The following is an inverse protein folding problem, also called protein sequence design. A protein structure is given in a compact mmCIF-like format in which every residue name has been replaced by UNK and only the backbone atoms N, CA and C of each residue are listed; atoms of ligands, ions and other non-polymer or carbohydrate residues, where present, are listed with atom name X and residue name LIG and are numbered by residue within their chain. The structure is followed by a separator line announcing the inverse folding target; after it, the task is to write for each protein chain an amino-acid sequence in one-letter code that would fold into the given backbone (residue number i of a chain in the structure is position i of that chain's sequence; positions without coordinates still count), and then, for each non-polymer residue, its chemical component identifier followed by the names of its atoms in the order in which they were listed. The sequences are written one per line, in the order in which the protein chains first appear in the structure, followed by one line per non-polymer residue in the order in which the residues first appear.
data_IF_759658231193
#
_entry.id   IF_759658231193
#
_cell.length_a   1.000
_cell.length_b   1.000
_cell.length_c   1.000
_cell.angle_alpha   90.00
_cell.angle_beta   90.00
_cell.angle_gamma   90.00
#
_symmetry.space_group_name_H-M   'P 1'
#
loop_
_entity.id
_entity.type
_entity.pdbx_description
1 polymer ?
#
# COMPACT_ATOMS: atom_id res chain seq x y z
N UNK A 1 7.57 -0.01 -2.96
CA UNK A 1 7.38 -1.52 -2.26
C UNK A 1 8.34 -2.60 -2.71
N UNK A 2 8.23 -2.80 -3.79
CA UNK A 2 9.37 -3.79 -4.37
C UNK A 2 10.58 -3.37 -4.15
N UNK A 3 11.68 -2.33 -4.31
CA UNK A 3 12.81 -1.84 -3.66
C UNK A 3 13.30 -2.19 -2.46
N UNK A 4 12.39 -2.10 -1.06
CA UNK A 4 12.47 -2.16 0.44
C UNK A 4 12.56 -3.85 0.32
N UNK A 5 11.36 -4.62 -0.43
CA UNK A 5 11.20 -6.02 -0.71
C UNK A 5 12.72 -6.50 -0.50
N UNK A 6 12.62 -6.35 -2.10
CA UNK A 6 14.38 -7.00 -2.64
C UNK A 6 15.49 -6.50 -2.31
N UNK A 7 15.42 -5.08 -1.47
CA UNK A 7 16.62 -5.25 -0.46
C UNK A 7 16.83 -6.04 0.61
N UNK A 8 15.82 -6.17 1.09
CA UNK A 8 15.80 -7.65 2.08
C UNK A 8 16.11 -8.82 1.81
N UNK A 9 15.20 -9.11 0.97
CA UNK A 9 15.05 -10.49 0.11
C UNK A 9 16.80 -10.38 -0.31
N UNK A 10 18.06 -9.70 -0.34
CA UNK A 10 19.37 -10.22 -1.04
C UNK A 10 20.49 -10.23 0.27
N UNK A 11 19.66 -8.86 1.11
CA UNK A 11 21.07 -8.81 2.24
C UNK A 11 20.71 -9.17 3.17
N UNK A 12 18.97 -9.54 3.81
CA UNK A 12 19.18 -10.12 4.73
C UNK A 12 17.68 -10.88 4.81
N UNK A 13 17.79 -12.15 3.96
CA UNK A 13 16.37 -12.77 3.89
C UNK A 13 15.94 -13.54 5.11
N UNK A 14 16.71 -13.77 6.36
CA UNK A 14 16.47 -14.11 7.45
C UNK A 14 15.21 -13.25 8.35
N UNK A 15 14.94 -11.21 7.62
CA UNK A 15 13.84 -11.37 8.43
C UNK A 15 12.57 -11.73 7.46
N UNK A 16 12.95 -12.15 6.31
CA UNK A 16 11.45 -12.71 5.64
C UNK A 16 11.27 -14.02 5.92
N UNK A 17 11.63 -14.82 6.23
CA UNK A 17 11.82 -16.32 6.63
C UNK A 17 11.53 -15.97 7.75
N UNK A 18 11.61 -15.59 9.00
CA UNK A 18 11.01 -15.68 10.31
C UNK A 18 9.66 -14.90 10.12
N UNK A 19 9.28 -14.32 9.46
CA UNK A 19 8.30 -13.16 9.47
C UNK A 19 8.29 -12.13 10.26
N UNK A 20 9.47 -11.75 10.24
CA UNK A 20 9.77 -10.01 11.17
C UNK A 20 9.40 -9.12 10.27
N UNK A 21 9.32 -9.41 9.02
CA UNK A 21 9.20 -8.04 8.10
C UNK A 21 7.15 -8.02 7.44
N UNK A 22 6.91 -6.53 7.80
CA UNK A 22 5.83 -6.65 7.44
C UNK A 22 5.39 -5.04 7.14
N UNK A 23 4.55 -5.19 6.04
CA UNK A 23 4.01 -3.62 5.32
C UNK A 23 3.10 -3.13 6.83
N UNK A 24 2.94 -2.31 6.86
CA UNK A 24 2.22 -1.38 7.58
C UNK A 24 1.36 -0.65 6.89
N UNK A 25 0.18 -0.69 6.76
CA UNK A 25 -1.13 -0.26 5.77
C UNK A 25 -1.40 1.07 6.58
N UNK A 26 -1.58 2.04 5.90
CA UNK A 26 -1.94 3.21 6.16
C UNK A 26 -3.20 3.22 5.62
N UNK A 27 -4.09 4.02 6.38
CA UNK A 27 -5.78 4.44 5.65
C UNK A 27 -5.81 5.38 4.60
N UNK A 28 -6.57 5.13 3.17
CA UNK A 28 -6.63 5.99 2.66
C UNK A 28 -7.77 6.91 2.46
N UNK A 29 -8.28 6.75 3.46
CA UNK A 29 -9.73 7.50 4.09
C UNK A 29 -10.10 8.05 5.71
N UNK A 30 -9.96 9.18 5.95
CA UNK A 30 -10.52 9.57 7.04
C UNK A 30 -12.22 9.87 7.21
N UNK A 31 -12.94 9.43 8.05
CA UNK A 31 -14.06 10.20 8.45
C UNK A 31 -14.28 11.10 9.45
N UNK A 32 -14.89 12.20 10.38
CA UNK A 32 -13.84 12.84 10.77
C UNK A 32 -15.76 13.14 11.51
N UNK A 33 -16.26 13.31 12.46
CA UNK A 33 -17.35 14.33 13.14
C UNK A 33 -17.01 14.67 15.04
N UNK A 34 -16.39 15.89 15.45
CA UNK A 34 -15.93 16.55 16.30
C UNK A 34 -14.66 15.40 16.95
N UNK A 35 -14.60 14.63 18.09
CA UNK A 35 -13.52 13.90 18.24
C UNK A 35 -13.09 12.66 17.74
N UNK A 36 -14.39 12.26 17.20
CA UNK A 36 -14.78 10.56 16.62
C UNK A 36 -13.92 10.69 15.62
N UNK A 37 -12.97 9.88 15.43
CA UNK A 37 -12.41 9.44 13.99
C UNK A 37 -12.73 7.74 13.66
N UNK A 38 -12.88 7.68 12.27
CA UNK A 38 -13.45 6.36 11.43
C UNK A 38 -12.07 5.99 10.41
N UNK A 39 -11.63 5.24 9.72
CA UNK A 39 -10.73 4.89 8.67
C UNK A 39 -11.06 4.19 7.91
N UNK A 40 -10.63 3.92 6.70
CA UNK A 40 -11.08 3.40 5.74
C UNK A 40 -9.46 3.03 4.98
N UNK A 41 -9.43 2.07 4.51
CA UNK A 41 -7.91 1.32 3.85
C UNK A 41 -8.75 1.05 2.19
N UNK A 42 -9.44 0.87 1.84
CA UNK A 42 -10.18 0.51 0.47
C UNK A 42 -11.32 2.13 0.29
N UNK A 43 -11.55 1.71 -1.12
CA UNK A 43 -12.67 2.58 -1.04
C UNK A 43 -13.91 2.05 -0.89
N UNK A 44 -14.06 1.00 -1.10
CA UNK A 44 -15.00 0.18 -0.87
C UNK A 44 -15.44 0.33 0.23
N UNK A 45 -14.71 0.22 1.46
CA UNK A 45 -15.01 0.29 3.25
C UNK A 45 -15.43 1.93 3.13
N UNK A 46 -14.39 3.00 2.08
CA UNK A 46 -14.79 4.08 2.70
C UNK A 46 -16.41 4.49 2.27
N UNK A 47 -16.72 4.10 1.10
CA UNK A 47 -18.06 4.00 0.46
C UNK A 47 -19.44 3.32 1.62
N UNK A 48 -18.83 2.34 1.88
CA UNK A 48 -19.94 1.40 3.41
C UNK A 48 -19.97 2.57 4.63
N UNK A 49 -18.61 3.18 4.81
CA UNK A 49 -18.63 3.72 6.07
C UNK A 49 -19.16 5.67 6.21
N UNK A 50 -19.48 5.87 4.53
CA UNK A 50 -20.34 6.40 4.28
C UNK A 50 -21.38 6.79 4.32
N UNK A 51 -21.75 5.44 3.93
CA UNK A 51 -23.38 5.25 4.18
C UNK A 51 -23.88 4.80 5.60
N UNK A 52 -23.06 4.83 6.03
CA UNK A 52 -23.36 4.12 8.00
C UNK A 52 -23.23 5.73 8.33
N UNK A 53 -22.25 6.50 7.64
CA UNK A 53 -22.02 8.04 8.76
C UNK A 53 -22.24 9.25 7.66
N UNK A 54 -23.33 9.30 6.75
CA UNK A 54 -23.45 10.32 5.69
C UNK A 54 -23.02 11.77 6.59
N UNK A 55 -23.07 12.19 7.38
CA UNK A 55 -22.93 13.61 7.94
C UNK A 55 -21.63 14.09 8.07
N UNK A 56 -20.84 12.58 8.13
CA UNK A 56 -19.49 12.85 8.62
C UNK A 56 -18.72 13.49 7.41
N UNK A 57 -17.54 14.16 7.56
CA UNK A 57 -16.67 14.79 6.38
C UNK A 57 -15.78 14.01 6.73
N UNK A 58 -15.89 13.60 5.07
CA UNK A 58 -14.49 12.74 4.85
C UNK A 58 -13.36 13.08 4.16
N UNK A 59 -12.45 12.84 4.43
CA UNK A 59 -11.46 13.56 4.22
C UNK A 59 -9.99 12.13 3.44
N UNK A 60 -9.21 12.65 2.40
CA UNK A 60 -9.05 11.40 1.52
C UNK A 60 -6.86 11.73 1.76
N UNK A 61 -6.35 10.89 2.18
CA UNK A 61 -5.19 10.85 2.86
C UNK A 61 -4.06 10.72 1.37
N UNK A 62 -3.05 11.63 0.86
CA UNK A 62 -2.58 11.38 -0.21
C UNK A 62 -1.35 10.67 0.03
N UNK A 63 -0.56 11.09 1.63
CA UNK A 63 0.51 10.53 2.12
C UNK A 63 0.43 10.61 3.60
N UNK A 64 1.74 9.93 4.04
CA UNK A 64 2.00 9.64 5.17
C UNK A 64 1.47 11.33 6.18
N UNK A 65 2.41 12.27 5.21
CA UNK A 65 3.29 13.47 5.70
C UNK A 65 1.82 14.44 5.84
N UNK A 66 0.66 13.94 5.20
CA UNK A 66 -0.81 14.70 5.60
C UNK A 66 -1.56 14.73 6.75
N UNK A 67 -1.18 13.31 7.00
CA UNK A 67 -1.81 12.61 8.71
C UNK A 67 -1.20 13.41 9.90
N UNK A 68 -2.63 13.50 10.74
CA UNK A 68 -2.31 14.24 12.09
C UNK A 68 -1.89 13.13 12.93
N UNK A 69 -0.67 13.66 13.99
CA UNK A 69 -0.37 12.71 15.04
C UNK A 69 -1.16 12.00 15.80
N UNK A 70 -2.71 12.35 15.73
CA UNK A 70 -3.41 12.21 16.27
C UNK A 70 -4.28 10.75 15.58
N UNK A 71 -4.12 11.06 14.05
CA UNK A 71 -4.86 9.90 13.11
C UNK A 71 -3.56 9.03 12.99
N UNK A 72 -2.12 9.22 12.83
CA UNK A 72 -1.28 8.53 12.99
C UNK A 72 -1.43 7.06 14.14
N UNK A 73 -1.72 7.78 15.25
CA UNK A 73 -1.63 6.86 16.83
C UNK A 73 -2.96 5.99 17.08
N UNK A 74 -4.22 6.61 15.94
CA UNK A 74 -5.40 5.88 16.12
C UNK A 74 -5.30 4.92 14.78
N UNK A 75 -4.57 4.88 14.32
CA UNK A 75 -4.80 3.62 12.59
C UNK A 75 -3.82 3.48 12.94
N UNK A 76 -2.30 3.89 12.92
CA UNK A 76 -1.10 2.97 12.13
C UNK A 76 -0.05 1.96 13.34
N UNK A 77 -0.06 3.29 14.56
CA UNK A 77 0.95 2.84 15.78
C UNK A 77 -0.38 2.57 16.93
N UNK A 78 -1.61 2.23 16.63
CA UNK A 78 -2.45 1.43 17.83
C UNK A 78 -2.48 0.17 17.58
N UNK A 79 -2.20 -0.62 19.06
CA UNK A 79 -1.90 -2.20 18.32
C UNK A 79 -3.03 -3.54 18.27
N UNK A 80 -4.36 -2.85 18.19
CA UNK A 80 -5.11 -3.73 18.06
C UNK A 80 -5.82 -3.45 16.47
N UNK A 81 -5.87 -1.84 15.96
CA UNK A 81 -6.24 -1.09 15.04
C UNK A 81 -5.57 -1.78 13.70
N UNK A 82 -4.22 -0.79 13.95
CA UNK A 82 -3.32 -1.52 13.13
C UNK A 82 -3.21 -2.66 11.89
N UNK A 83 -3.12 -2.44 10.83
CA UNK A 83 -3.21 -3.64 10.01
C UNK A 83 -1.46 -3.54 9.27
N UNK A 84 -1.12 -4.89 10.09
CA UNK A 84 0.20 -5.45 9.50
C UNK A 84 0.01 -6.42 8.03
N UNK A 85 0.60 -6.32 6.91
CA UNK A 85 0.61 -7.66 6.02
C UNK A 85 2.21 -8.15 6.23
N UNK A 86 2.10 -9.37 6.82
CA UNK A 86 3.82 -9.97 6.54
C UNK A 86 4.19 -10.20 5.21
N UNK A 87 5.34 -9.94 4.92
CA UNK A 87 5.61 -9.95 3.67
C UNK A 87 6.51 -11.48 3.65
N UNK A 88 5.98 -12.40 2.07
CA UNK A 88 6.80 -13.64 2.47
C UNK A 88 7.59 -13.80 1.55
N UNK A 89 8.42 -15.15 1.30
CA UNK A 89 9.52 -15.04 0.29
C UNK A 89 8.70 -14.57 -1.00
N UNK A 90 8.02 -15.25 -1.50
CA UNK A 90 7.02 -15.27 -2.71
C UNK A 90 6.66 -13.71 -3.16
N UNK A 91 6.51 -12.96 -2.29
CA UNK A 91 6.10 -11.79 -2.35
C UNK A 91 7.46 -10.89 -2.84
N UNK A 92 8.34 -11.58 -2.16
CA UNK A 92 10.20 -10.48 -2.35
C UNK A 92 10.42 -11.26 -3.41
N UNK A 93 10.58 -12.62 -4.02
CA UNK A 93 10.81 -13.34 -5.07
C UNK A 93 10.35 -12.33 -6.42
N UNK A 94 9.17 -11.97 -6.26
CA UNK A 94 7.63 -11.66 -7.19
C UNK A 94 8.06 -10.26 -7.60
N UNK A 95 8.81 -9.91 -6.32
CA UNK A 95 8.71 -8.06 -5.95
C UNK A 95 10.36 -8.08 -7.12
N UNK A 96 11.62 -9.23 -6.85
CA UNK A 96 12.91 -8.88 -7.51
C UNK A 96 13.09 -9.45 -8.76
N UNK A 97 11.80 -10.11 -9.10
CA UNK A 97 12.16 -10.42 -10.58
C UNK A 97 11.24 -9.49 -11.75
N UNK A 98 10.40 -9.13 -10.60
CA UNK A 98 9.92 -7.41 -11.25
C UNK A 98 10.08 -6.37 -11.46
N UNK A 99 11.56 -6.53 -10.73
CA UNK A 99 12.57 -4.78 -10.55
C UNK A 99 13.75 -5.66 -11.70
N UNK A 100 13.81 -6.70 -12.17
CA UNK A 100 14.90 -6.98 -13.16
C UNK A 100 14.45 -7.08 -14.16
N UNK A 101 13.28 -7.27 -14.88
CA UNK A 101 12.17 -7.05 -15.73
C UNK A 101 12.01 -5.19 -16.05
N UNK A 102 11.70 -4.75 -15.25
CA UNK A 102 11.51 -3.59 -15.61
C UNK A 102 12.72 -2.51 -15.63
N UNK A 103 13.61 -2.92 -14.67
CA UNK A 103 15.21 -1.66 -14.28
C UNK A 103 16.41 -2.96 -14.98
N UNK A 104 16.14 -4.36 -15.23
CA UNK A 104 17.70 -4.96 -15.82
C UNK A 104 17.56 -4.39 -17.30
N UNK A 105 18.84 -5.10 -17.99
CA UNK A 105 19.46 -4.50 -19.14
C UNK A 105 18.51 -5.01 -20.56
N UNK A 106 17.45 -6.13 -20.01
CA UNK A 106 16.74 -6.82 -20.94
C UNK A 106 15.78 -5.92 -21.44
N UNK A 107 16.18 -4.93 -22.48
CA UNK A 107 15.21 -4.11 -23.24
C UNK A 107 14.21 -4.33 -23.76
N UNK A 108 14.01 -5.82 -24.56
CA UNK A 108 12.96 -5.91 -25.44
C UNK A 108 12.00 -6.85 -24.66
N UNK A 109 12.33 -7.75 -23.55
CA UNK A 109 10.82 -7.98 -22.78
C UNK A 109 10.28 -6.95 -21.73
N UNK A 110 11.05 -5.85 -21.24
CA UNK A 110 10.63 -4.55 -21.10
C UNK A 110 9.15 -4.16 -22.33
N UNK A 111 9.47 -3.83 -23.09
CA UNK A 111 8.88 -3.23 -23.86
C UNK A 111 7.96 -4.44 -24.10
N UNK A 112 7.96 -5.60 -24.26
CA UNK A 112 6.54 -6.67 -24.53
C UNK A 112 6.07 -6.61 -23.41
N UNK A 113 6.65 -6.25 -21.77
CA UNK A 113 5.38 -6.26 -21.14
C UNK A 113 4.50 -5.36 -21.11
N UNK A 114 5.61 -3.51 -21.33
CA UNK A 114 4.93 -2.95 -21.88
C UNK A 114 3.45 -3.02 -22.06
N UNK A 115 3.60 -3.06 -23.47
CA UNK A 115 2.83 -3.24 -24.51
C UNK A 115 1.47 -4.72 -24.07
N UNK A 116 1.87 -5.29 -23.54
CA UNK A 116 0.42 -6.45 -22.38
C UNK A 116 -0.53 -5.61 -21.81
N UNK A 117 0.58 -4.93 -20.99
CA UNK A 117 -0.10 -4.05 -19.70
C UNK A 117 -0.34 -3.05 -19.97
N UNK A 118 0.16 -2.36 -21.06
CA UNK A 118 -0.89 -0.95 -21.11
C UNK A 118 -2.12 -0.91 -21.34
N UNK A 119 -3.15 0.09 -20.95
CA UNK A 119 -4.55 -0.20 -21.29
C UNK A 119 -4.15 1.49 -22.43
N UNK A 120 -4.27 0.87 -23.67
CA UNK A 120 -4.47 2.05 -24.20
C UNK A 120 -5.44 2.90 -24.08
N UNK A 121 -6.68 2.46 -24.25
CA UNK A 121 -7.92 3.51 -24.11
C UNK A 121 -8.12 4.56 -23.25
N UNK A 122 -6.63 4.70 -22.47
CA UNK A 122 -6.38 5.83 -21.53
C UNK A 122 -6.00 7.20 -22.26
N UNK A 123 -5.67 6.64 -23.39
CA UNK A 123 -4.89 7.71 -24.34
C UNK A 123 -5.88 8.82 -25.50
N UNK A 124 -6.63 8.05 -25.37
CA UNK A 124 -8.20 8.31 -26.57
C UNK A 124 -9.22 9.41 -25.34
N UNK A 125 -8.73 10.13 -24.70
CA UNK A 125 -9.67 10.93 -24.06
C UNK A 125 -9.21 12.43 -24.22
#
# INVERSE_FOLDING_TARGET
MCLVATMFYVLMPEFILENRLCWLRAPLYRLTKRDMRVFAYTEEEAAELKKKYPTWEQGYNKGLGEMSALDMENSMMHPTERRLEVLSIKDAEAATDSLKMLMGEDVEGRKEFLFENIDFSILNK
#
